data_IF_802892371004
#
_entry.id   IF_802892371004
#
_cell.length_a   1.000
_cell.length_b   1.000
_cell.length_c   1.000
_cell.angle_alpha   90.00
_cell.angle_beta   90.00
_cell.angle_gamma   90.00
#
_symmetry.space_group_name_H-M   'P 1'
#
loop_
_entity.id
_entity.type
_entity.pdbx_description
1 polymer ?
#
# COMPACT_ATOMS: atom_id res chain seq x y z
N UNK A 1 20.26 20.15 18.46
CA UNK A 1 20.81 19.10 18.06
C UNK A 1 20.84 17.76 18.68
N UNK A 2 21.21 18.20 20.20
CA UNK A 2 21.55 17.04 21.02
C UNK A 2 20.57 16.34 22.15
N UNK A 3 19.56 17.55 22.05
CA UNK A 3 17.88 16.94 22.46
C UNK A 3 17.39 16.18 21.30
N UNK A 4 17.88 15.82 19.85
CA UNK A 4 16.96 15.39 19.05
C UNK A 4 17.58 14.30 19.19
N UNK A 5 18.66 13.90 18.76
CA UNK A 5 20.17 12.59 19.26
C UNK A 5 19.76 11.68 20.69
N UNK A 6 19.73 12.95 21.62
CA UNK A 6 18.80 11.75 22.72
C UNK A 6 18.11 11.36 23.21
N UNK A 7 16.89 12.13 22.44
CA UNK A 7 15.32 11.26 22.00
C UNK A 7 15.71 10.24 21.02
N UNK A 8 16.09 10.27 20.08
CA UNK A 8 16.65 9.04 18.80
C UNK A 8 17.21 8.08 19.69
N UNK A 9 18.21 7.95 20.58
CA UNK A 9 18.83 7.15 21.18
C UNK A 9 17.42 6.07 21.92
N UNK A 10 17.06 7.47 22.93
CA UNK A 10 15.47 6.57 23.81
C UNK A 10 14.74 6.01 22.85
N UNK A 11 14.49 6.39 21.74
CA UNK A 11 13.50 5.63 20.95
C UNK A 11 13.88 4.70 20.31
N UNK A 12 15.28 4.22 19.68
CA UNK A 12 15.75 3.19 20.34
C UNK A 12 15.40 2.00 21.17
N UNK A 13 15.35 2.09 22.25
CA UNK A 13 15.26 1.54 23.28
C UNK A 13 13.10 1.34 23.98
N UNK A 14 12.66 1.63 22.97
CA UNK A 14 11.22 1.84 23.01
C UNK A 14 10.77 1.10 21.66
N UNK A 15 10.86 0.86 20.86
CA UNK A 15 10.54 -0.01 19.79
C UNK A 15 10.04 -1.61 20.12
N UNK A 16 9.12 -1.70 19.99
CA UNK A 16 7.92 -2.80 20.99
C UNK A 16 7.23 -3.56 19.57
N UNK A 17 6.83 -4.80 19.62
CA UNK A 17 5.72 -5.40 18.73
C UNK A 17 4.25 -5.16 18.86
N UNK A 18 3.79 -4.31 17.98
CA UNK A 18 2.37 -4.50 17.95
C UNK A 18 1.68 -5.45 18.20
N UNK A 19 1.09 -6.19 19.01
CA UNK A 19 0.59 -7.57 19.15
C UNK A 19 -0.59 -8.32 18.47
N UNK A 20 -0.86 -7.27 17.59
CA UNK A 20 -2.38 -6.87 16.67
C UNK A 20 -1.81 -7.59 15.53
N UNK A 21 -0.85 -6.51 14.87
CA UNK A 21 -0.17 -6.65 13.47
C UNK A 21 1.41 -7.53 13.16
N UNK A 22 1.89 -7.38 14.53
CA UNK A 22 3.40 -7.70 14.34
C UNK A 22 4.27 -6.83 14.07
N UNK A 23 4.12 -5.53 13.80
CA UNK A 23 4.31 -4.49 12.93
C UNK A 23 5.68 -4.14 14.47
N UNK A 24 6.75 -3.31 13.85
CA UNK A 24 7.25 -2.49 14.88
C UNK A 24 6.97 -1.14 15.10
N UNK A 25 6.65 -0.61 16.26
CA UNK A 25 5.94 0.48 16.42
C UNK A 25 6.47 1.28 17.55
N UNK A 26 6.83 2.82 17.61
CA UNK A 26 7.45 3.21 19.06
C UNK A 26 6.02 3.09 20.10
N UNK A 27 6.39 2.45 21.38
CA UNK A 27 5.35 2.54 22.35
C UNK A 27 5.02 3.81 23.29
N UNK A 28 4.66 4.71 23.71
CA UNK A 28 4.59 5.90 24.89
C UNK A 28 4.51 6.95 24.00
N UNK A 29 5.42 7.75 25.05
CA UNK A 29 5.29 9.55 24.44
C UNK A 29 6.37 10.27 23.05
N UNK A 30 7.40 8.78 22.92
CA UNK A 30 8.22 9.00 22.09
C UNK A 30 8.24 9.83 20.91
N UNK A 31 6.90 9.53 20.12
CA UNK A 31 6.62 10.44 19.08
C UNK A 31 6.78 11.96 18.71
N UNK A 32 6.01 12.26 20.66
CA UNK A 32 6.00 13.46 20.83
C UNK A 32 7.11 14.29 21.43
N UNK A 33 7.72 13.38 21.87
CA UNK A 33 9.58 13.54 21.83
C UNK A 33 10.17 13.97 21.14
N UNK A 34 10.37 12.96 19.94
CA UNK A 34 10.82 13.41 18.75
C UNK A 34 10.46 14.42 18.08
N UNK A 35 8.92 14.66 18.08
CA UNK A 35 8.57 16.02 17.44
C UNK A 35 8.67 17.31 18.01
N UNK A 36 8.96 17.48 19.35
CA UNK A 36 9.35 18.39 20.37
C UNK A 36 11.04 18.80 20.10
N UNK A 37 11.85 17.31 20.25
CA UNK A 37 12.95 17.65 20.25
C UNK A 37 13.65 18.59 18.77
N UNK A 38 12.63 17.56 17.79
CA UNK A 38 13.17 18.03 16.10
C UNK A 38 12.83 19.43 15.88
N UNK A 39 11.64 19.97 16.65
CA UNK A 39 10.96 21.47 16.81
C UNK A 39 12.37 22.19 16.99
N UNK A 40 12.86 21.96 18.65
CA UNK A 40 13.90 23.04 19.04
C UNK A 40 14.98 22.78 18.15
N UNK A 41 15.37 21.98 17.44
CA UNK A 41 16.70 21.73 16.76
C UNK A 41 16.60 22.62 15.30
N UNK A 42 15.44 22.65 14.51
CA UNK A 42 14.86 23.64 14.08
C UNK A 42 14.83 25.03 14.58
N UNK A 43 14.06 25.47 15.35
CA UNK A 43 14.71 26.61 16.03
C UNK A 43 15.81 26.88 16.18
N UNK A 44 16.69 26.33 16.43
CA UNK A 44 18.45 26.61 16.67
C UNK A 44 19.06 26.87 15.87
N UNK A 45 18.34 26.82 14.60
CA UNK A 45 18.89 26.85 12.95
C UNK A 45 19.21 25.31 12.35
N UNK A 46 19.33 24.74 13.04
CA UNK A 46 19.48 23.46 12.42
C UNK A 46 18.98 22.84 10.98
N UNK A 47 19.45 22.69 9.33
CA UNK A 47 18.53 22.01 8.64
C UNK A 47 18.09 21.52 9.03
N UNK A 48 16.90 21.32 8.13
CA UNK A 48 15.85 20.20 7.89
C UNK A 48 16.38 18.62 7.22
N UNK A 49 17.35 18.74 6.46
CA UNK A 49 17.67 17.76 6.09
C UNK A 49 18.87 17.37 7.43
N UNK A 50 19.16 17.76 7.65
CA UNK A 50 20.24 17.10 9.14
C UNK A 50 19.24 16.47 10.45
N UNK A 51 18.26 17.05 10.42
CA UNK A 51 17.09 16.60 11.10
C UNK A 51 16.62 15.31 10.45
N UNK A 52 15.52 15.72 9.44
CA UNK A 52 15.34 14.38 8.31
C UNK A 52 16.41 13.07 8.55
N UNK A 53 17.71 13.14 8.42
CA UNK A 53 18.53 12.05 8.49
C UNK A 53 18.42 11.59 9.39
N UNK A 54 18.57 12.00 10.63
CA UNK A 54 18.49 11.56 12.46
C UNK A 54 17.27 10.75 12.51
N UNK A 55 16.05 11.30 11.73
CA UNK A 55 14.63 10.92 12.03
C UNK A 55 14.61 9.33 11.29
N UNK A 56 15.42 9.57 9.79
CA UNK A 56 15.13 8.57 9.19
C UNK A 56 15.76 7.11 9.37
N UNK A 57 17.38 7.42 10.35
CA UNK A 57 18.02 6.69 10.50
C UNK A 57 17.12 5.90 12.32
N UNK A 58 16.33 6.52 12.77
CA UNK A 58 15.52 6.32 14.02
C UNK A 58 13.70 5.59 13.23
N UNK A 59 13.58 5.81 12.54
CA UNK A 59 12.41 5.31 12.06
C UNK A 59 12.87 4.19 10.84
N UNK A 60 14.24 3.89 10.59
CA UNK A 60 14.57 2.51 10.06
C UNK A 60 14.55 1.31 10.70
N UNK A 61 14.25 1.60 11.85
CA UNK A 61 13.40 0.36 12.66
C UNK A 61 12.46 0.25 13.31
N UNK A 62 11.40 0.85 12.35
CA UNK A 62 10.20 0.59 12.37
C UNK A 62 9.67 -0.58 10.98
N UNK A 63 8.66 -1.07 11.26
CA UNK A 63 9.11 -2.00 10.07
C UNK A 63 8.27 -1.37 8.91
N UNK A 64 7.26 -0.38 8.84
CA UNK A 64 7.09 0.38 7.53
C UNK A 64 8.32 1.38 7.37
N UNK A 65 9.12 1.27 8.36
CA UNK A 65 10.36 2.89 7.51
C UNK A 65 9.81 4.41 7.33
N UNK A 66 8.73 4.47 8.03
CA UNK A 66 7.73 5.83 7.51
C UNK A 66 8.27 6.48 8.72
N UNK A 67 8.30 8.02 8.52
CA UNK A 67 7.94 9.07 9.33
C UNK A 67 6.99 9.38 9.20
N UNK A 68 6.40 9.63 10.66
CA UNK A 68 4.93 10.41 10.86
C UNK A 68 4.80 11.46 9.83
N UNK A 69 3.50 11.55 9.55
CA UNK A 69 3.19 12.88 8.37
C UNK A 69 3.52 14.53 9.15
N UNK A 70 2.90 14.09 10.63
CA UNK A 70 3.38 15.55 11.59
C UNK A 70 4.78 16.13 11.71
N UNK A 71 5.61 15.23 11.60
CA UNK A 71 7.29 15.18 11.48
C UNK A 71 7.38 15.86 10.40
N UNK A 72 7.10 15.18 9.06
CA UNK A 72 7.46 15.38 7.59
C UNK A 72 7.07 17.16 7.50
N UNK A 73 5.52 16.71 7.85
CA UNK A 73 4.69 18.40 7.64
C UNK A 73 5.62 19.61 8.04
N UNK A 74 6.44 19.55 9.67
CA UNK A 74 7.36 20.26 10.52
C UNK A 74 8.53 20.46 9.53
N UNK A 75 9.06 19.53 8.92
CA UNK A 75 10.12 19.66 8.08
C UNK A 75 10.41 20.81 7.00
N UNK A 76 9.11 20.08 5.59
CA UNK A 76 8.10 20.87 5.09
C UNK A 76 8.25 22.44 5.31
N UNK A 77 7.45 22.57 6.31
CA UNK A 77 7.30 24.02 6.80
C UNK A 77 8.65 24.75 7.13
N UNK A 78 9.72 24.05 7.45
CA UNK A 78 11.13 24.83 7.22
C UNK A 78 12.06 24.40 6.28
N UNK A 79 11.51 24.53 4.75
CA UNK A 79 11.89 24.07 3.76
C UNK A 79 12.71 23.41 3.83
N UNK A 80 12.55 22.19 3.99
CA UNK A 80 12.63 20.59 3.10
C UNK A 80 11.90 20.07 2.31
N UNK A 81 12.87 20.58 1.07
CA UNK A 81 12.72 20.27 -0.18
C UNK A 81 12.44 18.64 -0.68
N UNK A 82 11.93 18.44 -1.25
CA UNK A 82 11.85 16.69 -2.09
C UNK A 82 13.20 16.17 -2.45
N UNK A 83 14.01 16.94 -2.71
CA UNK A 83 15.16 16.31 -3.42
C UNK A 83 16.55 16.37 -2.58
N UNK A 84 15.99 16.66 -1.14
CA UNK A 84 16.77 16.30 0.17
C UNK A 84 17.57 15.49 0.11
N UNK A 85 18.68 14.98 0.04
CA UNK A 85 19.60 13.42 -0.46
C UNK A 85 19.44 12.94 1.09
N UNK A 86 19.06 11.81 1.14
CA UNK A 86 18.66 10.71 2.34
C UNK A 86 19.62 9.46 2.36
N UNK A 87 20.36 9.31 2.89
CA UNK A 87 21.35 8.15 2.64
C UNK A 87 21.76 8.05 0.97
N UNK A 88 21.31 7.17 -0.02
CA UNK A 88 21.35 6.45 -1.15
C UNK A 88 20.38 7.08 -1.89
N UNK A 89 19.56 7.71 -1.51
CA UNK A 89 18.33 8.70 -2.47
C UNK A 89 17.64 10.07 -2.48
N UNK A 90 17.05 10.74 -2.97
CA UNK A 90 16.60 11.41 -2.57
C UNK A 90 15.07 11.41 -1.57
N UNK A 91 14.50 12.72 -0.48
CA UNK A 91 13.72 12.35 -0.06
C UNK A 91 12.03 12.41 -0.49
N UNK A 92 12.10 12.49 -1.71
CA UNK A 92 10.66 12.33 -2.21
C UNK A 92 10.50 10.90 -2.50
N UNK A 93 11.97 10.15 -3.12
CA UNK A 93 12.01 8.71 -3.15
C UNK A 93 12.25 7.67 -2.22
N UNK A 94 12.29 8.06 -1.23
CA UNK A 94 12.10 7.39 0.23
C UNK A 94 10.82 7.67 0.44
N UNK A 95 10.13 8.75 0.55
CA UNK A 95 8.80 8.64 1.17
C UNK A 95 7.87 7.82 0.20
N UNK A 96 8.25 7.62 -1.54
CA UNK A 96 7.46 6.57 -1.99
C UNK A 96 8.05 5.34 -2.29
N UNK A 97 9.25 5.00 -1.15
CA UNK A 97 9.23 3.89 -0.74
C UNK A 97 8.25 3.10 0.14
N UNK A 98 7.74 3.82 1.44
CA UNK A 98 6.56 3.24 2.10
C UNK A 98 5.57 2.65 1.21
N UNK A 99 4.96 2.00 2.33
CA UNK A 99 3.65 0.85 2.14
C UNK A 99 2.31 1.85 1.95
N UNK A 100 2.62 2.70 2.03
CA UNK A 100 1.37 3.83 2.17
C UNK A 100 2.14 4.74 1.23
N UNK A 101 1.91 5.35 0.27
CA UNK A 101 2.73 6.69 -0.14
C UNK A 101 1.73 7.71 0.62
N UNK A 102 1.78 8.83 0.12
CA UNK A 102 1.56 10.38 0.76
C UNK A 102 -0.11 10.43 0.24
N UNK A 103 -1.29 10.53 0.88
CA UNK A 103 -2.34 11.13 0.45
C UNK A 103 -2.52 12.14 -0.47
N UNK A 104 -3.50 11.84 -1.57
CA UNK A 104 -3.79 13.29 -2.20
C UNK A 104 -5.00 13.99 -1.22
N UNK A 105 -4.67 15.63 -1.52
CA UNK A 105 -5.62 16.00 -0.97
C UNK A 105 -7.22 15.81 -1.91
N UNK A 106 -8.00 15.31 -1.09
CA UNK A 106 -8.87 15.12 -2.14
C UNK A 106 -10.06 16.72 -2.14
N UNK A 107 -10.26 17.07 -3.57
CA UNK A 107 -10.59 18.00 -3.68
C UNK A 107 -12.02 17.78 -4.07
N UNK A 108 -12.86 16.82 -4.32
CA UNK A 108 -14.26 16.09 -5.58
C UNK A 108 -15.13 16.82 -4.25
N UNK A 109 -16.16 17.48 -4.72
CA UNK A 109 -17.56 18.00 -4.42
C UNK A 109 -18.32 17.48 -3.68
N UNK A 110 -18.16 16.29 -3.12
CA UNK A 110 -18.76 16.03 -1.97
C UNK A 110 -17.87 15.42 -0.60
N UNK A 111 -16.75 15.71 -0.38
CA UNK A 111 -15.99 15.28 1.02
C UNK A 111 -15.57 16.75 0.76
N UNK A 112 -16.03 17.27 2.25
CA UNK A 112 -15.54 18.29 3.09
C UNK A 112 -14.67 17.99 4.06
N UNK A 113 -13.39 16.80 3.54
CA UNK A 113 -12.18 17.05 4.35
C UNK A 113 -11.68 18.06 4.39
N UNK A 114 -11.38 18.94 5.66
CA UNK A 114 -10.68 20.03 5.74
C UNK A 114 -9.48 19.50 5.83
N UNK A 115 -9.09 20.67 5.24
CA UNK A 115 -7.29 20.54 4.67
C UNK A 115 -6.69 20.20 7.14
N UNK A 116 -5.68 19.22 6.71
CA UNK A 116 -5.02 19.03 7.82
C UNK A 116 -3.78 19.19 7.60
N UNK A 117 -3.24 20.45 8.68
CA UNK A 117 -2.33 21.32 7.42
C UNK A 117 -0.93 20.12 8.44
N UNK A 118 -1.44 19.33 9.83
CA UNK A 118 -0.07 17.92 10.09
C UNK A 118 0.20 16.71 9.23
N UNK A 119 -1.27 16.84 8.20
CA UNK A 119 -0.48 16.17 7.00
C UNK A 119 0.14 16.74 5.49
N UNK A 120 0.74 15.65 5.13
CA UNK A 120 1.90 15.79 3.77
C UNK A 120 0.76 15.14 2.44
N UNK A 121 0.28 15.82 1.42
CA UNK A 121 -0.42 15.34 0.23
C UNK A 121 0.81 15.32 -0.12
N UNK A 122 0.59 14.31 -1.32
CA UNK A 122 1.54 14.07 -2.44
C UNK A 122 1.45 15.29 -3.40
N UNK A 123 0.41 16.11 -3.34
CA UNK A 123 0.73 17.45 -4.21
C UNK A 123 1.46 18.52 -3.84
N UNK A 124 1.88 18.44 -2.11
CA UNK A 124 2.25 19.38 -1.38
C UNK A 124 3.92 19.08 -2.12
N UNK A 125 4.42 17.70 -2.18
CA UNK A 125 5.64 17.57 -2.60
C UNK A 125 6.25 17.67 -3.92
N UNK A 126 4.98 17.57 -4.44
CA UNK A 126 5.34 17.44 -6.26
C UNK A 126 5.19 19.42 -6.54
N UNK A 127 4.34 20.48 -5.93
CA UNK A 127 4.38 21.62 -5.89
C UNK A 127 5.81 22.46 -5.82
N UNK A 128 6.92 21.24 -4.93
CA UNK A 128 7.79 22.05 -4.15
C UNK A 128 9.03 22.15 -5.26
N UNK A 129 8.26 21.38 -6.53
CA UNK A 129 9.51 21.67 -7.86
C UNK A 129 10.76 20.55 -7.81
N UNK A 130 10.62 18.73 -7.36
CA UNK A 130 11.36 18.21 -7.09
C UNK A 130 12.04 17.86 -8.85
N UNK A 131 13.17 17.80 -9.05
CA UNK A 131 14.30 17.41 -10.00
C UNK A 131 13.30 15.84 -10.89
N UNK A 132 13.05 15.90 -11.75
CA UNK A 132 12.76 14.78 -12.53
C UNK A 132 13.54 13.94 -12.80
N UNK A 133 14.76 14.12 -12.88
CA UNK A 133 15.63 13.34 -13.28
C UNK A 133 16.71 13.12 -12.39
N UNK A 134 15.98 13.33 -11.34
CA UNK A 134 17.11 12.33 -9.95
C UNK A 134 16.64 10.79 -9.93
N UNK A 135 17.57 9.76 -10.32
CA UNK A 135 17.88 8.93 -10.10
C UNK A 135 18.37 7.32 -8.70
N UNK A 136 17.50 6.74 -8.51
CA UNK A 136 18.06 5.82 -7.40
C UNK A 136 19.25 5.27 -8.09
N UNK A 137 19.94 4.16 -7.21
CA UNK A 137 21.07 3.49 -7.39
C UNK A 137 20.57 2.61 -8.65
N UNK A 138 19.42 2.12 -8.69
CA UNK A 138 19.18 1.24 -9.53
C UNK A 138 18.57 1.84 -10.96
N UNK A 139 18.87 2.94 -11.07
CA UNK A 139 18.62 4.05 -12.32
C UNK A 139 17.62 4.47 -12.83
N UNK A 140 16.15 4.09 -11.63
CA UNK A 140 15.33 4.70 -11.61
C UNK A 140 14.66 5.59 -11.08
N UNK A 141 13.72 6.94 -11.84
CA UNK A 141 12.88 7.98 -11.43
C UNK A 141 12.30 7.54 -10.70
N UNK A 142 11.45 8.49 -9.66
CA UNK A 142 10.31 8.66 -8.97
C UNK A 142 8.93 8.08 -9.67
N UNK A 143 8.86 8.33 -10.51
CA UNK A 143 7.95 7.69 -11.62
C UNK A 143 7.68 6.42 -11.69
N UNK A 144 9.10 6.07 -12.13
CA UNK A 144 9.50 4.42 -12.15
C UNK A 144 9.03 3.84 -10.37
N UNK A 145 9.75 4.31 -9.53
CA UNK A 145 8.58 4.11 -7.91
C UNK A 145 7.34 3.93 -7.65
N UNK A 146 6.61 5.15 -8.31
CA UNK A 146 5.25 5.23 -8.18
C UNK A 146 4.41 3.78 -8.87
N UNK A 147 5.10 3.99 -10.68
CA UNK A 147 4.71 2.64 -11.33
C UNK A 147 4.77 0.98 -10.84
N UNK A 148 5.81 1.26 -10.78
CA UNK A 148 6.58 -0.05 -9.80
C UNK A 148 6.04 -0.78 -8.90
N UNK A 149 5.87 0.20 -7.94
CA UNK A 149 5.21 -0.55 -6.35
C UNK A 149 3.91 -0.21 -6.87
N UNK A 150 3.40 0.20 -7.72
CA UNK A 150 1.51 0.24 -7.62
C UNK A 150 1.54 -1.48 -8.04
N UNK A 151 2.33 -1.53 -9.50
CA UNK A 151 2.11 -2.83 -10.06
C UNK A 151 2.23 -3.83 -9.60
N UNK A 152 3.17 -3.93 -8.76
CA UNK A 152 3.98 -5.38 -7.24
C UNK A 152 2.99 -5.31 -6.58
N UNK A 153 2.10 -4.58 -6.71
CA UNK A 153 1.34 -4.60 -5.04
C UNK A 153 2.02 -4.25 -3.70
N UNK A 154 2.96 -3.36 -3.96
CA UNK A 154 3.71 -2.99 -2.89
C UNK A 154 3.05 -1.89 -2.13
N UNK A 155 2.24 -0.96 -2.51
CA UNK A 155 1.14 0.02 -2.34
C UNK A 155 0.03 -0.43 -1.88
N UNK A 156 0.00 -0.28 -0.50
CA UNK A 156 -1.64 -0.47 0.02
C UNK A 156 -1.46 -2.23 -0.07
N UNK A 157 -0.86 -2.73 0.66
CA UNK A 157 -0.36 -4.29 0.89
C UNK A 157 -1.47 -4.87 0.68
N UNK A 158 -1.95 -6.08 0.44
CA UNK A 158 -3.34 -6.64 0.32
C UNK A 158 -2.84 -7.71 1.72
N UNK A 159 -4.67 -7.42 2.95
CA UNK A 159 -4.34 -7.83 3.79
C UNK A 159 -4.21 -9.50 3.82
N UNK A 160 -3.92 -10.18 4.42
CA UNK A 160 -4.25 -11.79 4.52
C UNK A 160 -5.36 -12.32 4.65
N UNK A 161 -5.74 -13.36 4.55
CA UNK A 161 -6.77 -14.03 3.48
C UNK A 161 -7.81 -14.32 5.14
N UNK A 162 -6.89 -14.78 6.19
CA UNK A 162 -7.84 -14.67 7.31
C UNK A 162 -8.27 -13.58 7.69
N UNK A 163 -8.39 -12.34 7.39
CA UNK A 163 -9.01 -11.28 7.70
C UNK A 163 -10.30 -11.33 7.32
N UNK A 164 -10.71 -12.35 6.75
CA UNK A 164 -12.47 -12.45 6.30
C UNK A 164 -12.78 -13.44 7.13
N UNK A 165 -12.33 -14.21 7.90
CA UNK A 165 -12.85 -14.80 9.04
C UNK A 165 -13.41 -14.08 10.36
N UNK A 166 -12.34 -12.71 10.42
CA UNK A 166 -12.78 -12.07 10.81
C UNK A 166 -14.17 -10.87 10.77
N UNK A 167 -14.29 -11.34 9.68
CA UNK A 167 -15.43 -10.16 8.80
C UNK A 167 -14.96 -9.23 8.19
N UNK A 168 -14.16 -8.98 7.66
CA UNK A 168 -12.89 -8.26 6.67
C UNK A 168 -14.08 -8.46 5.31
N UNK A 169 -14.22 -7.31 4.54
CA UNK A 169 -15.14 -7.73 3.34
C UNK A 169 -13.55 -8.22 2.38
N UNK A 170 -14.22 -9.66 1.72
CA UNK A 170 -13.30 -10.10 0.61
C UNK A 170 -12.87 -8.63 -0.68
N UNK A 171 -13.66 -8.00 -0.70
CA UNK A 171 -13.25 -6.63 -1.53
C UNK A 171 -12.24 -5.76 -0.80
N UNK A 172 -12.26 -5.26 0.44
CA UNK A 172 -11.08 -5.02 1.23
C UNK A 172 -9.73 -5.92 1.69
N UNK A 173 -9.77 -6.58 1.35
CA UNK A 173 -8.54 -7.58 1.10
C UNK A 173 -7.69 -7.14 0.17
N UNK A 174 -7.99 -7.21 -0.93
CA UNK A 174 -7.21 -6.21 -2.07
C UNK A 174 -6.96 -4.79 -2.12
N UNK A 175 -5.48 -4.14 -1.82
CA UNK A 175 -5.44 -2.76 -2.37
C UNK A 175 -5.82 -2.47 -3.61
N UNK A 176 -6.04 -3.18 -4.08
CA UNK A 176 -6.48 -3.12 -6.01
C UNK A 176 -6.94 -1.33 -6.14
N UNK A 177 -7.97 -1.11 -5.35
CA UNK A 177 -9.04 -0.16 -5.19
C UNK A 177 -7.76 1.24 -5.02
N UNK A 178 -7.10 1.31 -3.78
CA UNK A 178 -5.97 2.30 -3.39
C UNK A 178 -5.39 2.35 -4.51
N UNK A 179 -4.57 1.43 -5.06
CA UNK A 179 -3.32 1.37 -6.33
C UNK A 179 -3.73 2.18 -6.83
N UNK A 180 -4.78 1.53 -7.68
CA UNK A 180 -5.66 2.40 -8.52
C UNK A 180 -5.52 3.67 -8.48
N UNK A 181 -6.83 3.99 -7.60
CA UNK A 181 -6.80 5.81 -7.00
C UNK A 181 -5.17 6.29 -7.61
N UNK A 182 -4.32 5.72 -6.37
CA UNK A 182 -3.36 6.66 -6.27
C UNK A 182 -2.64 6.61 -7.57
N UNK A 183 -2.47 5.98 -8.37
CA UNK A 183 -1.68 5.57 -9.82
C UNK A 183 -2.62 6.74 -10.63
N UNK A 184 -3.72 6.93 -10.95
CA UNK A 184 -4.77 7.59 -11.61
C UNK A 184 -4.58 9.19 -11.18
N UNK A 185 -4.15 9.52 -9.96
CA UNK A 185 -3.96 10.77 -9.12
C UNK A 185 -2.48 11.47 -9.77
N UNK A 186 -1.49 10.21 -8.91
CA UNK A 186 -0.35 10.97 -8.69
C UNK A 186 0.26 10.86 -10.59
N UNK A 187 0.16 10.02 -11.63
CA UNK A 187 0.61 9.36 -12.50
C UNK A 187 0.54 11.46 -13.40
N UNK A 188 -0.66 11.76 -13.74
CA UNK A 188 -0.89 13.10 -14.40
C UNK A 188 -0.21 14.16 -13.80
N UNK A 189 -0.03 14.34 -12.36
CA UNK A 189 0.31 15.14 -11.15
C UNK A 189 2.33 15.13 -11.90
N UNK A 190 2.88 13.76 -11.69
CA UNK A 190 4.12 13.80 -12.03
C UNK A 190 4.40 14.37 -13.96
N UNK A 191 3.56 13.60 -14.57
CA UNK A 191 3.71 14.20 -16.31
C UNK A 191 3.89 15.99 -16.17
N UNK A 192 3.16 16.50 -15.23
CA UNK A 192 2.71 18.15 -15.30
C UNK A 192 4.39 18.43 -14.69
N UNK A 193 4.54 17.89 -13.89
CA UNK A 193 5.91 17.84 -12.79
C UNK A 193 7.54 17.81 -13.72
N UNK A 194 7.10 17.19 -14.87
CA UNK A 194 8.65 16.73 -16.23
C UNK A 194 8.65 15.66 -15.94
N UNK A 195 8.33 14.78 -15.58
CA UNK A 195 8.65 13.36 -14.75
C UNK A 195 8.34 12.89 -16.46
N UNK A 196 9.63 12.27 -17.29
CA UNK A 196 9.61 11.49 -18.52
C UNK A 196 9.22 9.99 -18.27
N UNK A 197 8.09 9.85 -18.73
CA UNK A 197 7.70 8.24 -18.87
C UNK A 197 8.80 7.17 -19.86
N UNK A 198 9.30 8.14 -20.92
CA UNK A 198 10.61 7.31 -21.63
C UNK A 198 12.17 7.55 -20.92
N UNK A 199 12.19 7.94 -19.78
CA UNK A 199 13.17 7.31 -19.38
C UNK A 199 13.71 5.47 -18.88
N UNK A 200 14.94 5.76 -19.01
CA UNK A 200 15.21 4.14 -18.61
C UNK A 200 15.25 3.98 -17.40
N UNK A 201 14.82 3.09 -16.43
CA UNK A 201 15.76 2.62 -15.29
C UNK A 201 17.30 1.78 -15.72
N UNK A 202 18.14 1.40 -14.55
CA UNK A 202 19.07 0.43 -15.22
C UNK A 202 19.23 -0.51 -15.73
N UNK A 203 17.72 -1.37 -15.89
CA UNK A 203 17.65 -2.52 -16.51
C UNK A 203 17.29 -2.01 -18.33
N UNK A 204 16.54 -0.71 -18.17
CA UNK A 204 16.49 -0.57 -19.36
C UNK A 204 15.32 -0.27 -20.26
N UNK A 205 14.44 -0.71 -18.52
CA UNK A 205 13.05 -0.41 -18.36
C UNK A 205 12.51 1.22 -18.71
N UNK A 206 11.56 1.60 -19.48
CA UNK A 206 10.72 2.40 -19.55
C UNK A 206 9.22 2.51 -18.71
N UNK A 207 8.98 3.52 -18.07
CA UNK A 207 7.39 3.45 -17.49
C UNK A 207 6.53 3.03 -18.50
N UNK A 208 6.87 3.13 -19.32
CA UNK A 208 5.67 2.31 -20.36
C UNK A 208 5.37 1.24 -20.58
N UNK A 209 6.90 0.61 -20.97
CA UNK A 209 7.29 -0.84 -20.62
C UNK A 209 6.48 -1.45 -19.49
N UNK A 210 6.94 -1.05 -18.38
CA UNK A 210 6.39 -1.32 -17.27
C UNK A 210 4.81 -1.21 -17.06
N UNK A 211 4.32 -0.04 -17.58
CA UNK A 211 2.60 -0.07 -17.67
C UNK A 211 1.87 -1.19 -18.43
N UNK A 212 2.55 -1.55 -19.74
CA UNK A 212 2.03 -2.30 -20.88
C UNK A 212 2.40 -3.73 -19.87
N UNK A 213 3.11 -4.31 -19.50
CA UNK A 213 3.65 -5.54 -18.83
C UNK A 213 2.68 -5.32 -17.63
N UNK A 214 2.21 -4.54 -16.91
CA UNK A 214 1.49 -4.10 -15.81
C UNK A 214 -0.23 -4.80 -16.38
N UNK A 215 -0.73 -4.16 -17.45
CA UNK A 215 -1.65 -3.70 -18.09
C UNK A 215 -2.12 -5.59 -18.34
N UNK A 216 -1.16 -5.86 -18.82
CA UNK A 216 -1.01 -7.79 -19.59
C UNK A 216 -1.39 -8.78 -18.70
N UNK A 217 -0.79 -8.07 -17.12
CA UNK A 217 -0.99 -8.92 -15.63
C UNK A 217 -1.99 -8.99 -15.08
N UNK A 218 -2.51 -7.52 -14.56
CA UNK A 218 -4.38 -7.49 -14.61
C UNK A 218 -5.27 -7.82 -15.60
N UNK A 219 -4.92 -8.07 -16.87
CA UNK A 219 -5.65 -8.19 -18.35
C UNK A 219 -6.07 -9.99 -17.51
N UNK A 220 -5.14 -11.01 -17.24
CA UNK A 220 -5.14 -12.25 -17.49
C UNK A 220 -5.48 -12.27 -15.79
N UNK A 221 -5.76 -11.37 -14.56
CA UNK A 221 -6.18 -11.51 -13.35
C UNK A 221 -7.62 -11.51 -13.80
N UNK A 222 -8.28 -10.32 -14.16
CA UNK A 222 -9.59 -9.83 -14.66
C UNK A 222 -10.03 -11.16 -15.49
N UNK A 223 -9.83 -11.95 -16.82
CA UNK A 223 -10.10 -12.90 -16.95
C UNK A 223 -10.62 -13.74 -16.05
N UNK A 224 -9.57 -14.19 -15.39
CA UNK A 224 -9.45 -15.73 -14.27
C UNK A 224 -10.82 -15.12 -13.15
N UNK A 225 -10.87 -13.91 -12.62
CA UNK A 225 -11.76 -13.31 -11.58
C UNK A 225 -13.27 -12.89 -12.24
N UNK A 226 -13.50 -12.79 -13.86
CA UNK A 226 -14.95 -12.69 -14.12
C UNK A 226 -15.62 -13.86 -13.56
N UNK A 227 -15.19 -14.73 -13.13
CA UNK A 227 -16.34 -16.08 -12.56
C UNK A 227 -16.67 -16.00 -11.28
N UNK A 228 -16.20 -15.07 -10.45
CA UNK A 228 -16.13 -14.31 -8.68
C UNK A 228 -16.29 -13.20 -8.21
N UNK A 229 -16.82 -12.45 -9.16
CA UNK A 229 -17.75 -10.76 -8.93
C UNK A 229 -16.47 -10.23 -7.18
N UNK A 230 -15.57 -10.70 -7.92
CA UNK A 230 -14.51 -9.95 -6.96
C UNK A 230 -13.45 -9.07 -7.70
N UNK A 231 -13.83 -8.61 -9.29
CA UNK A 231 -13.12 -7.93 -9.84
C UNK A 231 -13.16 -6.21 -9.93
N UNK A 232 -13.64 -5.81 -9.10
CA UNK A 232 -13.92 -4.38 -9.01
C UNK A 232 -12.62 -3.63 -8.81
N UNK A 233 -11.82 -4.45 -8.07
CA UNK A 233 -10.39 -3.37 -7.98
C UNK A 233 -9.44 -3.68 -9.26
N UNK A 234 -9.32 -5.27 -9.38
CA UNK A 234 -8.66 -5.24 -10.89
C UNK A 234 -9.09 -4.27 -11.55
N UNK A 235 -10.89 -4.14 -12.24
CA UNK A 235 -10.67 -3.43 -12.94
C UNK A 235 -10.10 -2.18 -12.97
N UNK A 236 -10.53 -1.24 -11.67
CA UNK A 236 -9.99 -0.36 -11.72
C UNK A 236 -8.78 0.03 -11.72
N UNK A 237 -7.49 -0.53 -11.56
CA UNK A 237 -6.50 -0.47 -11.71
C UNK A 237 -6.35 -0.99 -13.33
N UNK A 238 -6.43 -1.62 -14.36
CA UNK A 238 -6.64 -1.97 -14.98
C UNK A 238 -7.24 -0.80 -16.35
N UNK A 239 -7.96 0.07 -15.48
CA UNK A 239 -8.85 1.13 -16.50
C UNK A 239 -7.37 2.31 -15.98
N UNK A 240 -6.93 2.58 -14.46
CA UNK A 240 -5.94 3.69 -14.20
C UNK A 240 -4.37 2.80 -14.84
N UNK A 241 -4.30 2.15 -15.42
CA UNK A 241 -2.95 1.63 -16.38
C UNK A 241 -3.71 2.46 -17.78
N UNK A 242 -4.59 1.88 -18.24
CA UNK A 242 -4.78 2.14 -19.35
C UNK A 242 -4.61 3.82 -19.24
N UNK A 243 -5.48 4.49 -19.03
CA UNK A 243 -5.54 5.98 -18.74
C UNK A 243 -4.04 6.93 -18.64
N UNK A 244 -3.16 5.93 -17.80
CA UNK A 244 -1.99 6.22 -17.88
C UNK A 244 -0.65 6.50 -18.72
N UNK A 245 -1.35 4.84 -19.43
CA UNK A 245 -0.97 4.94 -20.91
C UNK A 245 -1.58 5.73 -21.95
N UNK A 246 -2.49 6.19 -21.51
CA UNK A 246 -3.47 7.36 -23.18
C UNK A 246 -2.65 8.50 -22.51
N UNK A 247 -2.12 9.00 -21.32
CA UNK A 247 -1.56 9.92 -21.30
C UNK A 247 -0.32 10.20 -21.31
N UNK A 248 0.70 9.06 -21.55
CA UNK A 248 1.90 8.99 -22.52
C UNK A 248 1.71 8.74 -24.23
N UNK A 249 0.22 8.88 -24.63
CA UNK A 249 0.17 9.03 -26.49
C UNK A 249 0.28 7.60 -27.02
N UNK A 250 0.38 6.41 -25.90
CA UNK A 250 0.02 4.84 -25.77
C UNK A 250 -1.00 4.35 -25.81
N UNK A 251 -1.25 3.42 -27.04
CA UNK A 251 -1.96 2.67 -27.11
C UNK A 251 -2.11 1.34 -25.86
N UNK A 252 -2.79 0.99 -25.35
CA UNK A 252 -2.49 -0.18 -24.44
C UNK A 252 -2.69 -1.23 -24.98
N UNK A 253 -2.13 -1.88 -24.88
CA UNK A 253 -2.08 -3.71 -25.81
C UNK A 253 -3.49 -4.30 -25.79
N UNK A 254 -4.28 -4.47 -27.30
CA UNK A 254 -4.75 -5.08 -27.95
C UNK A 254 -5.03 -6.25 -26.49
N UNK A 255 -6.11 -6.06 -26.13
CA UNK A 255 -6.37 -7.03 -24.98
C UNK A 255 -6.50 -8.86 -25.68
N UNK A 256 -5.55 -9.81 -25.90
CA UNK A 256 -5.29 -10.77 -26.36
C UNK A 256 -6.06 -11.49 -25.78
N UNK A 257 -7.39 -12.15 -26.17
CA UNK A 257 -8.28 -13.19 -25.06
C UNK A 257 -7.18 -14.13 -25.16
N UNK A 258 -6.82 -14.77 -23.63
CA UNK A 258 -6.01 -15.97 -23.54
C UNK A 258 -6.72 -17.08 -24.45
N UNK A 259 -5.59 -17.93 -24.88
CA UNK A 259 -6.48 -18.57 -26.45
C UNK A 259 -7.28 -19.52 -25.64
N UNK A 260 -8.84 -19.58 -25.21
CA UNK A 260 -9.66 -20.30 -24.67
C UNK A 260 -9.10 -21.89 -25.24
N UNK A 261 -9.00 -22.74 -24.52
CA UNK A 261 -9.17 -24.08 -24.96
C UNK A 261 -10.36 -24.60 -25.53
N UNK A 262 -10.62 -24.26 -26.59
CA UNK A 262 -11.66 -24.59 -27.33
C UNK A 262 -11.97 -26.19 -27.31
N UNK A 263 -12.52 -26.47 -26.08
CA UNK A 263 -13.35 -27.84 -26.26
C UNK A 263 -14.30 -28.07 -27.18
N UNK A 264 -13.94 -28.93 -28.11
CA UNK A 264 -14.63 -29.10 -29.32
C UNK A 264 -16.21 -29.56 -29.29
N UNK A 265 -16.81 -29.42 -28.21
CA UNK A 265 -18.63 -29.82 -28.47
C UNK A 265 -19.87 -29.05 -28.49
N UNK A 266 -20.56 -29.31 -29.56
CA UNK A 266 -22.27 -29.35 -28.79
C UNK A 266 -22.64 -28.30 -29.89
N UNK A 267 -22.80 -28.17 -31.14
CA UNK A 267 -23.82 -27.17 -31.80
C UNK A 267 -24.86 -27.87 -31.66
N UNK A 268 -26.38 -27.68 -31.45
CA UNK A 268 -27.53 -28.38 -31.95
C UNK A 268 -28.28 -28.09 -30.94
N UNK A 269 -29.42 -27.34 -30.81
CA UNK A 269 -30.55 -27.53 -31.39
C UNK A 269 -31.65 -26.28 -31.02
N UNK A 270 -32.02 -25.54 -31.84
CA UNK A 270 -33.78 -25.85 -32.48
C UNK A 270 -34.72 -24.87 -31.54
N UNK A 271 -35.56 -24.03 -32.17
CA UNK A 271 -36.80 -23.64 -31.81
C UNK A 271 -37.78 -24.57 -31.52
N UNK A 272 -39.03 -23.67 -30.83
CA UNK A 272 -40.48 -23.88 -31.21
C UNK A 272 -41.17 -22.82 -30.00
N UNK A 273 -41.56 -22.29 -30.22
CA UNK A 273 -43.11 -21.59 -30.26
C UNK A 273 -44.45 -22.00 -29.30
N UNK A 274 -44.87 -20.81 -29.55
CA UNK A 274 -46.26 -19.99 -29.30
C UNK A 274 -47.02 -20.91 -27.74
N UNK A 275 -47.81 -20.17 -27.29
CA UNK A 275 -49.26 -19.74 -27.16
C UNK A 275 -50.07 -19.24 -25.69
N UNK A 276 -50.03 -18.06 -25.81
CA UNK A 276 -51.36 -17.44 -24.56
C UNK A 276 -52.86 -18.15 -25.06
N UNK A 277 -54.05 -18.34 -24.38
CA UNK A 277 -54.75 -16.82 -23.49
C UNK A 277 -54.85 -17.36 -22.06
N UNK A 278 -55.55 -16.39 -21.70
CA UNK A 278 -57.27 -16.40 -21.07
C UNK A 278 -57.29 -15.67 -19.77
N UNK A 279 -58.25 -14.78 -19.80
CA UNK A 279 -58.34 -13.87 -18.34
C UNK A 279 -59.28 -14.74 -17.65
N UNK A 280 -59.46 -14.56 -16.17
CA UNK A 280 -60.24 -14.88 -15.52
C UNK A 280 -60.91 -13.62 -14.27
N UNK A 281 -61.92 -13.39 -14.09
CA UNK A 281 -62.02 -12.37 -13.24
C UNK A 281 -62.33 -12.96 -11.76
N UNK A 282 -61.28 -12.66 -10.62
CA UNK A 282 -61.46 -13.30 -9.51
C UNK A 282 -61.70 -11.81 -8.12
N UNK A 283 -62.62 -12.20 -7.61
CA UNK A 283 -63.42 -11.35 -6.36
C UNK A 283 -62.42 -11.33 -5.37
N UNK A 284 -62.79 -9.59 -4.71
CA UNK A 284 -61.60 -9.50 -3.90
C UNK A 284 -61.80 -10.12 -2.72
N UNK A 285 -60.44 -10.58 -2.17
CA UNK A 285 -60.14 -11.31 -0.70
C UNK A 285 -59.55 -10.35 -0.27
N UNK A 286 -59.23 -10.37 1.06
CA UNK A 286 -59.02 -9.28 2.08
C UNK A 286 -57.26 -9.31 1.69
N UNK A 287 -56.56 -8.62 1.83
CA UNK A 287 -55.32 -7.96 1.65
C UNK A 287 -53.89 -9.11 2.18
N UNK A 288 -53.60 -10.13 0.77
CA UNK A 288 -52.75 -11.13 1.21
C UNK A 288 -51.39 -10.35 1.54
N UNK A 289 -51.01 -11.38 2.17
CA UNK A 289 -49.67 -10.23 2.91
C UNK A 289 -48.43 -10.09 2.04
N UNK A 290 -48.13 -9.08 1.86
CA UNK A 290 -47.57 -8.61 0.53
C UNK A 290 -46.27 -9.57 0.15
N UNK A 291 -46.24 -10.39 -0.90
CA UNK A 291 -45.18 -11.57 -1.53
C UNK A 291 -44.05 -10.99 -1.73
N UNK A 292 -43.04 -11.60 -1.62
CA UNK A 292 -41.45 -11.15 -1.31
C UNK A 292 -41.16 -10.11 -2.83
N UNK A 293 -41.84 -10.66 -3.72
CA UNK A 293 -41.45 -9.89 -4.88
C UNK A 293 -41.55 -8.64 -4.89
N UNK A 294 -42.84 -7.76 -4.04
CA UNK A 294 -43.06 -6.55 -3.39
C UNK A 294 -41.66 -5.72 -3.03
N UNK A 295 -40.49 -6.21 -2.47
CA UNK A 295 -39.85 -5.79 -1.90
C UNK A 295 -38.33 -5.87 -2.83
N UNK A 296 -37.99 -6.91 -3.45
CA UNK A 296 -37.11 -7.21 -4.61
C UNK A 296 -36.35 -5.82 -5.30
N UNK A 297 -37.23 -4.85 -5.03
CA UNK A 297 -36.64 -3.66 -5.94
C UNK A 297 -36.61 -2.23 -4.59
N UNK A 298 -36.73 -2.90 -3.66
CA UNK A 298 -36.27 -2.31 -2.39
C UNK A 298 -35.12 -1.42 -2.20
N UNK A 299 -34.80 -0.39 -1.51
CA UNK A 299 -33.72 0.35 -1.68
C UNK A 299 -33.08 0.96 -0.22
N UNK A 300 -31.88 1.10 -0.13
CA UNK A 300 -31.78 1.51 1.19
C UNK A 300 -31.77 3.04 1.01
N UNK A 301 -32.53 3.23 2.04
CA UNK A 301 -32.88 4.69 2.01
C UNK A 301 -31.77 5.50 2.82
N UNK A 302 -31.08 5.40 3.38
CA UNK A 302 -30.17 6.13 4.32
C UNK A 302 -28.55 5.54 4.23
N UNK A 303 -27.75 6.20 4.38
CA UNK A 303 -26.36 6.22 4.93
C UNK A 303 -25.24 5.87 3.82
N UNK A 304 -24.27 5.02 4.36
CA UNK A 304 -22.95 4.70 2.71
C UNK A 304 -23.29 3.71 1.92
N UNK A 305 -24.76 3.02 2.11
CA UNK A 305 -24.89 2.20 1.01
C UNK A 305 -26.39 2.91 0.41
N UNK A 306 -26.68 4.40 0.71
CA UNK A 306 -28.28 4.84 0.47
C UNK A 306 -27.85 4.79 -1.38
N UNK A 307 -29.43 4.03 -1.72
CA UNK A 307 -29.93 3.71 -2.72
C UNK A 307 -29.61 2.78 -3.66
N UNK A 308 -28.58 1.92 -3.22
CA UNK A 308 -28.30 0.32 -3.26
C UNK A 308 -29.49 -0.88 -3.13
N UNK A 309 -29.69 -2.17 -3.88
CA UNK A 309 -31.05 -2.69 -3.44
C UNK A 309 -30.58 -3.56 -2.43
N UNK A 310 -31.66 -3.85 -1.44
CA UNK A 310 -31.39 -4.53 0.04
C UNK A 310 -30.90 -6.06 -0.42
N UNK A 311 -31.12 -6.02 -1.41
CA UNK A 311 -30.57 -7.43 -1.84
C UNK A 311 -28.73 -7.35 -2.11
N UNK A 312 -28.43 -6.72 -2.43
CA UNK A 312 -27.08 -6.06 -2.72
C UNK A 312 -26.24 -5.69 -1.78
N UNK A 313 -27.11 -5.81 -0.27
CA UNK A 313 -26.59 -5.18 0.95
C UNK A 313 -25.22 -6.13 1.23
N UNK A 314 -24.27 -5.59 1.42
CA UNK A 314 -23.29 -6.77 2.35
C UNK A 314 -23.51 -7.12 3.43
N UNK A 315 -23.47 -8.57 4.24
CA UNK A 315 -23.63 -9.02 4.92
C UNK A 315 -23.83 -8.92 5.90
N UNK A 316 -22.04 -8.49 6.43
CA UNK A 316 -21.58 -7.71 7.64
C UNK A 316 -22.27 -6.20 7.79
N UNK A 317 -22.72 -5.64 6.75
CA UNK A 317 -23.70 -4.31 6.95
C UNK A 317 -25.10 -4.81 7.90
N UNK A 318 -25.77 -5.78 7.45
CA UNK A 318 -27.10 -6.09 8.06
C UNK A 318 -26.98 -6.51 9.43
N UNK A 319 -25.49 -7.45 9.73
CA UNK A 319 -25.50 -7.99 11.00
C UNK A 319 -25.06 -6.44 11.82
N UNK A 320 -24.06 -5.88 11.17
CA UNK A 320 -24.16 -4.21 11.75
C UNK A 320 -25.35 -3.83 12.24
N UNK A 321 -26.39 -3.14 11.02
CA UNK A 321 -27.55 -2.95 11.64
C UNK A 321 -28.65 -3.62 12.56
N UNK A 322 -28.11 -4.92 12.59
CA UNK A 322 -29.04 -5.80 13.33
C UNK A 322 -28.27 -5.50 14.81
N UNK A 323 -26.94 -5.38 14.98
CA UNK A 323 -25.88 -5.59 16.48
C UNK A 323 -26.18 -3.81 16.93
N UNK A 324 -26.58 -2.75 15.91
CA UNK A 324 -26.68 -1.81 16.87
C UNK A 324 -27.95 -1.68 17.76
N UNK A 325 -27.95 -1.25 19.03
CA UNK A 325 -28.96 -0.92 20.15
C UNK A 325 -29.25 0.55 19.17
N UNK A 326 -31.10 0.44 19.35
CA UNK A 326 -32.12 1.39 18.35
C UNK A 326 -31.36 1.30 17.13
N UNK A 327 -30.68 1.08 16.41
CA UNK A 327 -31.02 1.12 15.23
C UNK A 327 -32.22 0.77 14.41
N UNK A 328 -33.25 0.21 14.93
CA UNK A 328 -34.71 -0.26 14.14
C UNK A 328 -35.53 1.03 15.49
N UNK A 329 -34.67 1.88 15.48
CA UNK A 329 -35.60 2.95 16.62
C UNK A 329 -37.46 3.54 16.60
N UNK A 330 -38.05 2.60 15.51
CA UNK A 330 -39.23 3.00 15.53
C UNK A 330 -39.34 4.10 15.00
N UNK A 331 -38.78 4.83 14.06
CA UNK A 331 -38.98 5.90 13.23
C UNK A 331 -39.51 5.58 11.53
N UNK A 332 -40.86 6.12 11.32
CA UNK A 332 -40.92 6.01 9.93
C UNK A 332 -40.53 4.82 9.21
N UNK A 333 -39.32 5.47 8.45
CA UNK A 333 -38.08 5.62 7.68
C UNK A 333 -37.68 4.35 7.76
N UNK A 334 -37.01 3.73 8.80
CA UNK A 334 -36.42 2.47 9.90
C UNK A 334 -37.70 1.55 9.78
N UNK A 335 -38.73 1.75 10.17
CA UNK A 335 -39.88 0.96 10.23
C UNK A 335 -40.22 0.40 8.39
N UNK A 336 -40.07 0.88 7.79
CA UNK A 336 -40.32 0.62 6.29
C UNK A 336 -39.47 -0.25 5.51
N UNK A 337 -37.81 0.04 6.19
CA UNK A 337 -37.01 -0.63 5.84
C UNK A 337 -36.70 -2.08 6.32
N UNK A 338 -37.18 -1.73 7.86
CA UNK A 338 -37.33 -3.46 8.58
C UNK A 338 -38.07 -4.15 8.09
N UNK A 339 -39.56 -3.60 7.38
CA UNK A 339 -40.12 -4.46 6.89
C UNK A 339 -39.81 -4.85 5.52
N UNK A 340 -39.07 -4.36 4.92
CA UNK A 340 -38.71 -4.76 3.36
C UNK A 340 -37.78 -5.74 3.57
N UNK A 341 -36.73 -5.78 4.71
CA UNK A 341 -35.66 -6.89 5.16
C UNK A 341 -36.32 -7.69 5.60
N UNK A 342 -37.64 -7.67 6.23
CA UNK A 342 -38.48 -8.75 6.81
C UNK A 342 -39.18 -9.85 5.58
N UNK A 343 -39.48 -8.62 4.70
CA UNK A 343 -40.12 -9.48 3.28
C UNK A 343 -38.91 -10.29 2.52
N UNK A 344 -38.29 -9.75 2.34
CA UNK A 344 -36.73 -10.24 1.67
C UNK A 344 -36.21 -11.55 2.38
N UNK A 345 -36.56 -11.83 3.99
CA UNK A 345 -35.88 -12.87 4.86
C UNK A 345 -34.77 -12.11 5.30
N UNK A 346 -33.91 -11.43 4.90
CA UNK A 346 -32.65 -11.12 5.04
C UNK A 346 -32.22 -10.82 6.77
N UNK A 347 -33.73 -10.17 7.24
CA UNK A 347 -33.58 -10.51 8.58
C UNK A 347 -34.71 -11.26 9.50
N UNK A 348 -34.68 -11.46 10.79
CA UNK A 348 -35.83 -11.94 11.68
C UNK A 348 -35.93 -11.21 12.81
N UNK A 349 -36.91 -11.32 13.58
CA UNK A 349 -37.54 -11.24 14.56
C UNK A 349 -37.01 -12.26 15.64
N UNK A 350 -36.35 -12.19 16.61
CA UNK A 350 -36.08 -13.66 17.14
C UNK A 350 -37.59 -13.86 18.25
N UNK A 351 -38.23 -12.94 18.27
CA UNK A 351 -39.40 -13.04 19.19
C UNK A 351 -40.35 -11.96 18.92
N UNK A 352 -41.75 -11.52 18.65
CA UNK A 352 -42.90 -10.60 19.01
C UNK A 352 -42.43 -9.40 19.80
N UNK A 353 -41.77 -8.42 18.91
CA UNK A 353 -41.11 -7.28 19.61
C UNK A 353 -40.28 -7.47 20.26
N UNK A 354 -39.32 -8.27 19.76
CA UNK A 354 -37.81 -8.54 20.43
C UNK A 354 -36.85 -7.98 19.11
N UNK A 355 -35.37 -8.49 19.83
CA UNK A 355 -34.44 -7.93 18.82
C UNK A 355 -34.21 -8.67 17.61
N UNK A 356 -34.05 -7.39 16.27
CA UNK A 356 -33.69 -8.29 14.78
C UNK A 356 -32.66 -8.68 14.89
N UNK A 357 -32.57 -10.04 14.33
CA UNK A 357 -31.51 -10.69 13.93
C UNK A 357 -31.21 -10.99 12.79
N UNK A 358 -30.23 -10.89 11.92
CA UNK A 358 -29.39 -11.27 10.46
C UNK A 358 -29.97 -12.81 10.50
N UNK A 359 -30.56 -13.12 9.19
CA UNK A 359 -30.81 -14.39 8.92
C UNK A 359 -29.88 -15.25 8.28
N UNK A 360 -29.42 -16.07 8.92
CA UNK A 360 -28.47 -17.32 8.18
C UNK A 360 -28.32 -17.69 6.84
N UNK A 361 -29.49 -17.17 5.94
CA UNK A 361 -29.50 -17.02 4.40
C UNK A 361 -28.59 -16.28 3.77
N UNK A 362 -28.08 -14.76 4.81
CA UNK A 362 -26.87 -13.75 4.18
C UNK A 362 -25.48 -14.71 4.16
N UNK A 363 -25.39 -15.94 5.25
CA UNK A 363 -23.81 -16.18 5.38
C UNK A 363 -24.06 -17.48 4.90
N UNK A 364 -24.91 -18.46 4.75
CA UNK A 364 -24.24 -19.84 4.08
C UNK A 364 -24.62 -20.01 2.65
N UNK A 365 -24.98 -19.30 1.85
CA UNK A 365 -25.36 -19.51 0.31
C UNK A 365 -24.07 -18.90 -0.66
N UNK A 366 -22.87 -17.75 -0.28
CA UNK A 366 -22.17 -16.99 -0.75
C UNK A 366 -20.76 -17.36 -0.30
N UNK A 367 -20.77 -18.48 1.19
CA UNK A 367 -19.56 -18.04 2.47
C UNK A 367 -18.75 -19.31 2.59
N UNK A 368 -18.20 -20.68 1.73
CA UNK A 368 -17.82 -21.68 1.94
C UNK A 368 -17.08 -22.32 1.03
N UNK A 369 -17.99 -22.45 -0.60
CA UNK A 369 -17.22 -23.05 -1.80
C UNK A 369 -15.77 -22.64 -2.13
N UNK A 370 -15.49 -21.11 -1.72
CA UNK A 370 -13.87 -20.52 -2.40
C UNK A 370 -12.67 -20.95 -1.15
N UNK A 371 -13.23 -21.35 -0.39
CA UNK A 371 -12.22 -21.83 0.82
C UNK A 371 -11.43 -23.13 0.79
N UNK A 372 -12.19 -24.11 0.07
CA UNK A 372 -11.74 -25.72 0.35
C UNK A 372 -11.51 -25.72 -1.32
N UNK A 373 -10.94 -25.14 -2.06
CA UNK A 373 -10.25 -24.99 -3.81
C UNK A 373 -8.84 -24.24 -3.11
N UNK A 374 -8.03 -25.26 -2.46
CA UNK A 374 -6.61 -25.14 -2.58
C UNK A 374 -6.11 -23.95 -3.49
N UNK A 375 -5.29 -22.78 -3.10
CA UNK A 375 -4.95 -21.52 -3.44
C UNK A 375 -3.46 -21.63 -3.04
N UNK A 376 -3.27 -22.53 -2.29
CA UNK A 376 -1.96 -22.58 -2.04
C UNK A 376 -1.47 -24.00 -3.14
N UNK A 377 -1.79 -24.53 -4.01
CA UNK A 377 -1.28 -24.49 -5.55
C UNK A 377 -1.21 -23.80 -6.80
N UNK A 378 -1.05 -22.68 -6.23
CA UNK A 378 -1.13 -21.74 -7.44
C UNK A 378 0.18 -21.26 -7.01
N UNK A 379 1.13 -21.96 -7.10
CA UNK A 379 2.53 -21.89 -7.01
C UNK A 379 3.21 -20.32 -7.53
N UNK A 380 3.50 -19.35 -7.02
CA UNK A 380 4.09 -18.54 -7.79
C UNK A 380 5.50 -18.74 -8.48
N UNK A 381 5.12 -18.67 -9.85
CA UNK A 381 6.54 -19.18 -10.50
C UNK A 381 8.02 -18.31 -9.92
N UNK A 382 8.34 -19.07 -9.11
CA UNK A 382 9.93 -19.62 -8.51
C UNK A 382 10.22 -20.46 -9.60
N UNK A 383 10.93 -20.68 -10.61
CA UNK A 383 11.13 -21.86 -10.90
C UNK A 383 12.20 -22.11 -10.39
N UNK A 384 12.35 -23.75 -10.04
CA UNK A 384 13.05 -24.12 -8.94
C UNK A 384 14.42 -24.77 -9.82
N UNK A 385 14.11 -24.67 -11.29
CA UNK A 385 15.17 -25.58 -12.15
C UNK A 385 15.47 -24.87 -13.13
N UNK A 386 15.42 -23.35 -13.17
CA UNK A 386 16.95 -22.91 -13.67
C UNK A 386 18.25 -22.98 -13.04
N UNK A 387 18.73 -23.71 -13.73
CA UNK A 387 19.72 -24.21 -13.53
C UNK A 387 20.66 -22.53 -13.95
N UNK A 388 21.31 -22.11 -13.01
CA UNK A 388 22.42 -21.43 -12.97
C UNK A 388 23.88 -22.48 -13.21
N UNK A 389 24.25 -21.92 -14.71
CA UNK A 389 25.39 -22.17 -15.35
C UNK A 389 26.68 -21.49 -13.88
N UNK A 390 26.97 -23.02 -13.15
CA UNK A 390 27.76 -22.27 -12.26
C UNK A 390 29.12 -22.54 -13.14
N UNK A 391 29.67 -21.30 -13.58
CA UNK A 391 31.03 -20.56 -13.92
C UNK A 391 32.31 -20.92 -12.59
N UNK A 392 32.78 -21.85 -12.21
CA UNK A 392 33.41 -22.02 -11.25
C UNK A 392 34.54 -20.99 -11.66
N UNK A 393 34.21 -20.39 -10.21
CA UNK A 393 35.73 -19.40 -9.66
C UNK A 393 35.90 -20.17 -7.92
N UNK A 394 36.71 -21.70 -8.20
CA UNK A 394 37.45 -21.97 -7.50
C UNK A 394 38.40 -21.17 -6.51
N UNK A 395 37.35 -20.06 -5.53
CA UNK A 395 38.53 -19.30 -5.03
C UNK A 395 38.72 -20.81 -3.70
N UNK A 396 39.82 -20.93 -3.20
CA UNK A 396 40.38 -21.72 -2.47
C UNK A 396 40.79 -20.97 -0.85
N UNK A 397 39.92 -21.34 0.09
CA UNK A 397 39.84 -20.72 1.26
C UNK A 397 40.56 -21.42 2.50
N UNK A 398 41.85 -21.22 2.97
CA UNK A 398 42.70 -22.07 3.80
C UNK A 398 41.60 -21.93 5.30
N UNK A 399 41.29 -23.25 5.67
CA UNK A 399 41.04 -23.50 6.86
C UNK A 399 41.72 -24.12 7.66
N UNK A 400 42.42 -22.85 8.43
CA UNK A 400 43.10 -23.28 9.61
C UNK A 400 42.29 -23.17 10.93
N UNK A 401 41.76 -23.80 11.34
CA UNK A 401 41.87 -24.27 13.07
C UNK A 401 41.15 -23.07 14.06
N UNK A 402 39.83 -23.75 14.63
CA UNK A 402 39.29 -23.37 15.84
C UNK A 402 38.73 -24.49 16.72
N UNK A 403 39.51 -24.83 17.31
CA UNK A 403 38.88 -26.13 18.61
C UNK A 403 38.38 -25.10 19.69
N UNK A 404 37.11 -25.65 19.94
CA UNK A 404 36.10 -24.87 20.91
C UNK A 404 36.51 -26.00 22.25
N UNK A 405 37.55 -25.57 23.22
CA UNK A 405 37.72 -26.39 24.71
C UNK A 405 36.45 -25.88 25.34
N UNK A 406 36.13 -26.60 26.50
CA UNK A 406 35.50 -26.47 27.56
C UNK A 406 33.71 -26.78 28.19
N UNK A 407 33.26 -27.29 28.02
CA UNK A 407 32.02 -27.71 28.59
C UNK A 407 32.34 -27.90 29.99
N UNK A 408 31.76 -27.51 31.03
CA UNK A 408 31.69 -27.18 32.00
C UNK A 408 29.98 -27.69 32.82
N UNK A 409 30.52 -28.95 34.11
CA UNK A 409 28.98 -29.11 34.59
C UNK A 409 28.75 -28.29 35.48
N UNK A 410 26.80 -28.24 35.34
CA UNK A 410 25.92 -27.53 36.37
C UNK A 410 25.89 -28.22 37.99
N UNK A 411 26.56 -27.89 38.81
CA UNK A 411 25.48 -28.71 40.17
C UNK A 411 25.08 -27.07 40.69
N UNK A 412 23.83 -28.15 41.04
CA UNK A 412 22.86 -26.99 42.27
C UNK A 412 23.15 -27.19 43.64
N UNK A 413 22.12 -25.85 43.87
CA UNK A 413 22.71 -25.41 45.48
C UNK A 413 22.57 -24.94 46.39
N UNK A 414 21.93 -24.60 46.96
CA UNK A 414 22.77 -23.49 48.40
C UNK A 414 22.53 -21.99 48.30
N UNK A 415 21.62 -21.20 48.44
CA UNK A 415 21.00 -20.45 49.70
C UNK A 415 22.22 -19.87 50.22
N UNK A 416 21.96 -18.44 51.14
CA UNK A 416 22.50 -17.50 52.17
C UNK A 416 22.92 -16.36 51.26
N UNK A 417 22.60 -15.42 51.45
CA UNK A 417 22.10 -14.26 52.46
C UNK A 417 24.01 -13.48 52.04
N UNK A 418 23.63 -11.74 52.57
CA UNK A 418 23.86 -10.72 53.01
C UNK A 418 25.26 -10.36 52.70
N UNK A 419 25.26 -8.96 52.48
CA UNK A 419 26.52 -8.13 52.83
C UNK A 419 27.81 -7.90 51.58
N UNK A 420 28.06 -6.79 50.93
CA UNK A 420 28.74 -5.72 51.63
C UNK A 420 29.08 -4.77 50.44
N UNK A 421 28.72 -3.54 50.78
CA UNK A 421 29.32 -2.14 50.16
C UNK A 421 30.99 -2.18 49.90
N UNK A 422 31.60 -1.88 48.91
CA UNK A 422 32.53 -1.67 49.21
C UNK A 422 33.00 -0.63 47.92
N UNK A 423 32.96 0.87 48.22
CA UNK A 423 33.94 1.93 47.64
C UNK A 423 35.10 1.68 46.85
N UNK A 424 35.62 2.02 45.87
CA UNK A 424 37.05 2.08 45.77
C UNK A 424 37.24 2.88 44.38
N UNK A 425 37.70 4.04 44.82
CA UNK A 425 38.63 4.92 44.42
C UNK A 425 39.37 3.70 42.83
N UNK A 426 39.78 4.49 42.31
CA UNK A 426 41.20 3.78 41.50
C UNK A 426 41.20 4.58 39.86
N UNK A 427 41.53 6.10 39.92
CA UNK A 427 42.80 6.00 38.38
C UNK A 427 42.72 5.98 37.47
N UNK A 428 42.44 7.32 36.62
CA UNK A 428 43.44 7.81 36.25
C UNK A 428 44.90 6.87 35.23
N UNK A 429 44.45 6.93 34.23
CA UNK A 429 44.98 5.97 33.18
C UNK A 429 45.13 6.85 31.80
N UNK A 430 46.39 7.68 31.93
CA UNK A 430 46.45 8.32 30.23
C UNK A 430 47.10 7.17 29.69
N UNK A 431 46.46 7.51 27.78
CA UNK A 431 47.18 6.79 26.90
C UNK A 431 46.57 7.52 25.70
N UNK A 432 47.19 8.29 25.37
CA UNK A 432 48.22 8.38 24.15
C UNK A 432 48.01 8.67 23.23
N UNK A 433 48.62 9.32 22.38
CA UNK A 433 49.17 10.32 21.33
C UNK A 433 49.00 9.40 19.95
N UNK A 434 47.71 9.13 19.12
CA UNK A 434 48.61 8.05 17.53
C UNK A 434 48.41 9.77 16.78
N UNK A 435 49.53 10.05 16.31
CA UNK A 435 50.02 10.45 15.41
C UNK A 435 49.63 9.19 14.21
N UNK A 436 48.73 9.54 12.85
CA UNK A 436 48.53 8.78 11.76
C UNK A 436 48.98 10.14 10.86
N UNK A 437 49.63 9.44 9.86
CA UNK A 437 49.94 10.35 8.85
C UNK A 437 48.90 10.61 8.09
N UNK A 438 49.18 12.06 7.37
CA UNK A 438 48.61 12.52 6.17
C UNK A 438 49.08 12.47 5.12
N UNK A 439 49.43 10.90 4.41
CA UNK A 439 49.26 10.57 2.91
C UNK A 439 48.67 11.99 1.60
N UNK A 440 48.99 12.65 1.57
CA UNK A 440 48.80 13.24 0.30
C UNK A 440 49.39 12.71 -1.03
N UNK A 441 48.81 11.98 -1.65
CA UNK A 441 48.25 11.48 -2.74
C UNK A 441 48.19 12.98 -4.11
N UNK A 442 48.96 13.54 -4.34
CA UNK A 442 49.25 14.29 -5.57
C UNK A 442 48.99 13.93 -6.63
N UNK A 443 47.71 13.52 -7.70
CA UNK A 443 47.67 13.12 -8.91
C UNK A 443 47.63 13.98 -9.60
N UNK A 444 48.69 14.54 -10.45
CA UNK A 444 48.75 15.20 -11.47
C UNK A 444 48.72 14.71 -12.92
N UNK A 445 47.31 14.19 -13.51
CA UNK A 445 47.42 13.90 -14.85
C UNK A 445 46.99 15.20 -15.75
N UNK A 446 47.98 15.29 -16.36
CA UNK A 446 48.31 15.51 -17.46
C UNK A 446 47.00 15.46 -18.50
N UNK A 447 47.01 15.93 -19.05
CA UNK A 447 45.80 15.61 -20.71
C UNK A 447 46.10 16.57 -21.29
N UNK A 448 47.12 16.86 -22.41
CA UNK A 448 46.93 17.15 -23.73
C UNK A 448 46.61 17.34 -24.90
N UNK A 449 46.53 18.32 -25.27
CA UNK A 449 46.18 18.21 -26.55
C UNK A 449 44.60 18.30 -27.51
N UNK A 450 43.78 18.60 -27.99
CA UNK A 450 42.75 18.38 -29.10
C UNK A 450 41.98 19.59 -29.57
N UNK A 451 42.30 20.81 -29.54
CA UNK A 451 42.49 21.06 -31.33
C UNK A 451 41.78 20.83 -32.01
N UNK A 452 40.32 21.02 -32.19
CA UNK A 452 39.97 21.08 -33.78
C UNK A 452 38.80 22.23 -33.85
N UNK A 453 39.27 23.10 -35.11
CA UNK A 453 38.28 24.12 -35.02
C UNK A 453 37.23 24.05 -35.99
N UNK A 454 35.89 24.81 -35.86
CA UNK A 454 34.48 24.78 -36.20
C UNK A 454 34.28 25.53 -36.36
N UNK A 455 34.48 26.53 -38.05
CA UNK A 455 34.36 28.24 -38.11
C UNK A 455 33.42 27.86 -39.09
N UNK A 456 32.04 28.20 -38.87
CA UNK A 456 30.82 27.87 -39.88
C UNK A 456 30.71 29.39 -39.62
N UNK A 457 30.07 29.94 -40.60
CA UNK A 457 29.61 30.75 -41.93
C UNK A 457 28.18 31.51 -41.53
N UNK A 458 28.31 32.79 -41.83
CA UNK A 458 27.16 33.66 -42.01
C UNK A 458 27.11 33.27 -43.02
N UNK A 459 25.71 33.02 -44.05
CA UNK A 459 24.86 33.40 -44.44
C UNK A 459 23.34 34.03 -45.00
N UNK A 460 23.07 35.24 -44.70
CA UNK A 460 22.58 35.83 -45.72
C UNK A 460 21.15 35.55 -46.88
N UNK A 461 20.52 36.15 -46.29
CA UNK A 461 19.16 35.99 -47.11
C UNK A 461 18.04 37.33 -46.92
N UNK A 462 18.41 38.46 -47.50
CA UNK A 462 17.06 38.98 -48.01
C UNK A 462 16.09 38.65 -48.58
N UNK A 463 15.03 38.54 -48.45
CA UNK A 463 13.83 39.22 -49.05
C UNK A 463 12.74 39.77 -48.26
#
# INVERSE_FOLDING_TARGET
MDALLSACKRANDYVTTDPLTGDEVFGGDVEKELYTASEAALASGCSPAKVLGKLADVYSLTSDNCIPEKLVALLLRHGLHPDTPIRSTCYLIYRLHAKCPPPFMYTGPKTTQAYNPNKVYFEDLIDLGPNPEIRTSSGGTALHFVVSKALKKQYYPDLPGRMVLMGVSPRDLYGDDGRAQFLQEAFPLMLEAGYSPTATDAAGHTVIQLLKEGYNDYSRRVDCLKHFDADEGHLRMQVAIRTALELCGEQAPAHIPSPSKASPAAATSAAAAARSPKAAAATAAPPSPATPEAFQDARMPFGKHSGWRLTELPASYIEWMCSVDDFFDGSPRKQVLLEELLGLGLVRQARPGGRVVATTQTGRKRRLDWLDWGYDDCVWGYDPQGELDEAEVEEEWDEEGFEPEGSVPLDPDEDDEEYLEKEGDAEEEDAEEGDDDEEEEEEEGDNDDADEGGQEETEGGEE
#
